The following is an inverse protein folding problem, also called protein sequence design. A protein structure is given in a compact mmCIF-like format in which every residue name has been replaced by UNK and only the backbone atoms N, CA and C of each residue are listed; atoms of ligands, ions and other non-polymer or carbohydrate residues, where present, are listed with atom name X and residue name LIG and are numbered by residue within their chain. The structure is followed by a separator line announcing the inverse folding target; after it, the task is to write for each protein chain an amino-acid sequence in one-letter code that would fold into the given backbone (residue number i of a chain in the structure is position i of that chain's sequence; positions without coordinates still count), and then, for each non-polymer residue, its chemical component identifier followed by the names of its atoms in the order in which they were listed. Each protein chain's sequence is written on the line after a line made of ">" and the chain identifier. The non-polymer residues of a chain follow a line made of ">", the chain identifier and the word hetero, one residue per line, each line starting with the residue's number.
data_IF_228325410843
#
_entry.id   IF_228325410843
#
_cell.length_a   1.000
_cell.length_b   1.000
_cell.length_c   1.000
_cell.angle_alpha   90.00
_cell.angle_beta   90.00
_cell.angle_gamma   90.00
#
_symmetry.space_group_name_H-M   'P 1'
#
loop_
_entity.id
_entity.type
_entity.pdbx_description
1 polymer ?
#
# COMPACT_ATOMS: atom_id res chain seq x y z
N UNK A 1 -24.42 8.45 -3.54
CA UNK A 1 -24.52 8.60 -1.70
C UNK A 1 -23.15 9.25 -1.17
N UNK A 2 -23.53 9.94 -0.30
CA UNK A 2 -22.35 10.89 0.63
C UNK A 2 -21.32 9.58 1.40
N UNK A 3 -19.90 9.81 1.83
CA UNK A 3 -19.60 9.57 2.76
C UNK A 3 -20.56 9.90 4.37
N UNK A 4 -20.37 9.16 5.30
CA UNK A 4 -20.79 9.52 6.15
C UNK A 4 -19.94 9.96 7.15
N UNK A 5 -20.55 11.40 7.45
CA UNK A 5 -19.37 12.05 8.87
C UNK A 5 -19.28 11.31 10.27
N UNK A 6 -17.75 11.41 10.16
CA UNK A 6 -17.33 10.67 11.65
C UNK A 6 -15.94 9.92 11.35
N UNK A 7 -15.59 9.27 12.02
CA UNK A 7 -14.34 8.17 12.33
C UNK A 7 -15.10 7.01 11.61
N UNK A 8 -13.87 6.53 11.27
CA UNK A 8 -14.16 5.31 10.38
C UNK A 8 -12.61 4.49 10.60
N UNK A 9 -12.77 3.49 11.07
CA UNK A 9 -11.69 2.49 11.49
C UNK A 9 -11.49 1.05 10.50
N UNK A 10 -10.38 0.69 9.81
CA UNK A 10 -10.37 0.05 8.69
C UNK A 10 -9.01 -1.10 9.80
N UNK A 11 -9.06 -1.98 9.11
CA UNK A 11 -7.98 -3.00 9.57
C UNK A 11 -8.08 -4.24 8.70
N UNK A 12 -7.02 -5.54 9.04
CA UNK A 12 -6.55 -6.45 8.00
C UNK A 12 -7.99 -7.91 8.17
N UNK A 13 -9.16 -7.32 9.40
CA UNK A 13 -10.16 -8.52 9.57
C UNK A 13 -10.92 -8.35 8.64
N UNK A 14 -11.20 -7.29 8.04
CA UNK A 14 -12.40 -6.87 7.20
C UNK A 14 -11.89 -6.37 5.45
N UNK A 15 -10.80 -5.78 5.81
CA UNK A 15 -10.33 -4.76 4.40
C UNK A 15 -8.97 -5.68 4.21
N UNK A 16 -8.63 -5.14 2.86
CA UNK A 16 -7.18 -5.41 2.16
C UNK A 16 -6.50 -4.26 1.65
N UNK A 17 -5.16 -4.56 2.54
CA UNK A 17 -4.27 -3.26 2.37
C UNK A 17 -3.25 -4.37 1.41
N UNK A 18 -2.66 -4.08 0.27
CA UNK A 18 -1.99 -4.55 -0.63
C UNK A 18 -0.54 -3.95 -1.26
N UNK A 19 0.86 -4.23 -1.06
CA UNK A 19 1.90 -3.74 -2.15
C UNK A 19 1.64 -4.43 -3.17
N UNK A 20 1.96 -4.42 -4.66
CA UNK A 20 2.12 -4.61 -5.58
C UNK A 20 3.49 -4.18 -6.06
N UNK A 21 4.26 -4.63 -6.68
CA UNK A 21 5.79 -4.94 -7.38
C UNK A 21 5.51 -5.49 -8.21
N UNK A 22 6.30 -4.99 -9.13
CA UNK A 22 6.88 -5.25 -10.73
C UNK A 22 8.10 -5.57 -10.85
N UNK A 23 8.34 -6.28 -11.47
CA UNK A 23 9.85 -6.59 -11.92
C UNK A 23 9.71 -5.55 -13.52
N UNK A 24 11.38 -4.90 -13.71
CA UNK A 24 12.10 -5.21 -14.95
C UNK A 24 12.87 -5.64 -15.32
N UNK A 25 13.39 -4.98 -16.67
CA UNK A 25 14.82 -5.32 -17.39
C UNK A 25 14.40 -6.56 -18.46
N UNK A 26 14.91 -6.84 -19.17
CA UNK A 26 14.92 -7.99 -20.43
C UNK A 26 14.88 -9.60 -20.19
N UNK A 27 14.94 -9.42 -19.04
CA UNK A 27 15.05 -11.10 -18.12
C UNK A 27 13.47 -10.97 -16.93
N UNK A 28 12.23 -10.37 -18.17
CA UNK A 28 10.68 -10.66 -17.73
C UNK A 28 10.88 -12.01 -17.33
N UNK A 29 11.11 -12.88 -17.70
CA UNK A 29 10.87 -14.29 -17.10
C UNK A 29 11.17 -15.01 -16.00
N UNK A 30 12.15 -14.16 -15.21
CA UNK A 30 12.86 -14.74 -14.35
C UNK A 30 12.32 -13.59 -12.45
N UNK A 31 11.59 -15.04 -11.95
CA UNK A 31 11.04 -14.78 -10.51
C UNK A 31 9.41 -14.19 -11.23
N UNK A 32 8.87 -13.67 -10.29
CA UNK A 32 7.49 -12.53 -10.28
C UNK A 32 7.60 -11.24 -10.15
N UNK A 33 6.24 -10.78 -10.74
CA UNK A 33 5.20 -10.10 -9.86
C UNK A 33 4.61 -10.45 -8.73
N UNK A 34 4.49 -8.97 -7.56
CA UNK A 34 4.37 -10.04 -6.34
C UNK A 34 3.38 -9.07 -5.91
N UNK A 35 2.07 -9.58 -5.33
CA UNK A 35 0.93 -9.25 -4.28
C UNK A 35 1.06 -9.22 -3.02
N UNK A 36 1.47 -9.13 -2.37
CA UNK A 36 1.59 -8.89 -1.09
C UNK A 36 0.79 -8.37 -0.12
N UNK A 37 0.35 -9.12 1.17
CA UNK A 37 -0.50 -8.53 1.77
C UNK A 37 -0.16 -7.91 2.64
N UNK A 38 -0.31 -6.69 3.72
CA UNK A 38 -0.06 -6.26 4.93
C UNK A 38 -0.41 -6.74 6.26
N UNK A 39 -0.61 -7.56 6.47
CA UNK A 39 -1.84 -8.07 7.72
C UNK A 39 -1.73 -7.75 9.32
N UNK A 40 -0.87 -6.69 9.45
CA UNK A 40 -1.10 -6.05 10.54
C UNK A 40 -0.92 -4.40 10.27
N UNK A 41 -1.76 -3.48 10.37
CA UNK A 41 -2.10 -2.51 10.00
C UNK A 41 -3.53 -2.00 10.73
N UNK A 42 -3.90 -0.63 10.83
CA UNK A 42 -4.91 0.26 11.33
C UNK A 42 -4.70 1.42 10.33
N UNK A 43 -6.28 1.63 9.62
CA UNK A 43 -6.20 3.09 9.59
C UNK A 43 -7.30 3.75 10.17
N UNK A 44 -6.93 4.91 10.13
CA UNK A 44 -8.65 5.83 10.74
C UNK A 44 -9.01 6.76 9.51
N UNK A 45 -10.09 7.28 9.24
CA UNK A 45 -10.26 7.98 8.53
C UNK A 45 -11.70 9.20 8.95
N UNK A 46 -11.19 10.27 9.35
CA UNK A 46 -12.24 11.08 9.71
C UNK A 46 -12.94 11.97 8.72
N UNK A 47 -13.77 11.72 8.76
CA UNK A 47 -14.67 12.34 7.43
C UNK A 47 -15.35 13.64 8.09
N UNK A 48 -15.34 14.95 7.68
CA UNK A 48 -15.74 16.07 8.27
C UNK A 48 -17.23 15.97 7.22
N UNK A 49 -18.01 16.93 8.33
CA UNK A 49 -19.36 17.63 7.86
C UNK A 49 -19.16 18.16 6.20
N UNK A 50 -17.87 18.99 6.14
CA UNK A 50 -17.19 19.35 4.71
C UNK A 50 -16.30 18.54 4.89
N UNK A 51 -16.41 17.47 3.85
CA UNK A 51 -15.10 16.65 3.11
C UNK A 51 -13.86 17.08 3.07
N UNK A 52 -13.75 18.59 3.24
CA UNK A 52 -12.54 19.49 2.83
C UNK A 52 -11.79 19.08 3.88
N UNK A 53 -12.28 19.17 5.19
CA UNK A 53 -11.93 19.06 6.40
C UNK A 53 -11.80 17.10 7.22
N UNK A 54 -11.35 16.46 6.06
CA UNK A 54 -11.42 14.86 6.05
C UNK A 54 -9.82 14.96 6.77
N UNK A 55 -9.60 13.53 7.17
CA UNK A 55 -8.34 13.43 7.62
C UNK A 55 -8.20 11.45 7.51
N UNK A 56 -6.83 11.33 6.71
CA UNK A 56 -6.43 9.96 7.08
C UNK A 56 -4.98 9.79 7.79
N UNK A 57 -5.07 8.70 8.88
CA UNK A 57 -4.21 7.85 9.33
C UNK A 57 -3.67 6.60 9.20
N UNK A 58 -2.93 6.13 8.90
CA UNK A 58 -2.19 4.85 8.59
C UNK A 58 -0.98 4.47 9.49
N UNK A 59 -1.10 3.13 9.87
CA UNK A 59 0.10 2.38 10.64
C UNK A 59 -0.15 0.95 10.15
N UNK A 60 1.46 0.11 9.93
CA UNK A 60 1.20 -0.67 9.32
C UNK A 60 2.65 -1.59 9.93
N UNK A 61 2.99 -2.66 10.17
CA UNK A 61 4.03 -3.81 10.66
C UNK A 61 4.48 -3.84 9.61
N UNK A 62 5.80 -3.35 9.33
CA UNK A 62 6.83 -3.64 7.71
C UNK A 62 6.75 -5.35 8.18
N UNK A 63 6.79 -5.94 9.27
CA UNK A 63 6.65 -7.35 9.24
C UNK A 63 5.56 -8.31 8.75
N UNK A 64 4.68 -7.56 9.08
CA UNK A 64 3.26 -8.48 8.58
C UNK A 64 3.27 -8.70 7.69
N UNK A 65 4.14 -8.14 6.68
CA UNK A 65 4.17 -7.92 4.53
C UNK A 65 4.17 -9.44 4.50
N UNK A 66 3.41 -10.04 3.93
CA UNK A 66 3.33 -11.17 2.98
C UNK A 66 2.78 -11.54 1.48
N UNK A 67 3.68 -12.44 1.29
CA UNK A 67 3.89 -12.65 -0.33
C UNK A 67 2.72 -13.51 -0.69
N UNK A 68 1.02 -13.41 -1.06
CA UNK A 68 -0.06 -14.08 -1.22
C UNK A 68 0.24 -14.59 -2.98
N UNK A 69 0.27 -13.90 -3.56
CA UNK A 69 0.75 -14.55 -5.11
C UNK A 69 2.03 -13.85 -5.67
N UNK A 70 2.58 -14.84 -6.43
CA UNK A 70 3.57 -14.32 -7.58
C UNK A 70 3.16 -14.39 -8.73
N UNK A 71 2.92 -13.19 -9.45
CA UNK A 71 1.39 -13.27 -11.08
C UNK A 71 3.03 -13.77 -11.77
N UNK A 72 2.80 -13.87 -13.10
CA UNK A 72 3.69 -13.48 -14.38
C UNK A 72 4.85 -14.58 -13.96
N UNK A 73 5.24 -15.58 -13.56
CA UNK A 73 6.53 -16.36 -13.07
C UNK A 73 5.89 -17.50 -13.49
N UNK A 74 7.32 -18.17 -13.82
CA UNK A 74 6.75 -19.90 -14.62
C UNK A 74 6.30 -21.05 -13.93
N UNK A 75 6.52 -20.88 -12.14
CA UNK A 75 5.63 -21.63 -11.40
C UNK A 75 5.15 -20.73 -10.12
N UNK A 76 3.76 -21.35 -9.49
CA UNK A 76 3.92 -20.76 -8.63
C UNK A 76 4.51 -20.18 -7.26
N UNK A 77 4.43 -19.55 -6.67
CA UNK A 77 5.54 -19.45 -5.17
C UNK A 77 5.19 -20.58 -4.55
N UNK A 78 6.53 -20.96 -4.41
CA UNK A 78 5.91 -22.08 -2.74
C UNK A 78 6.26 -21.41 -1.34
N UNK A 79 5.88 -22.40 -0.42
CA UNK A 79 6.30 -22.04 0.83
C UNK A 79 7.54 -21.34 1.22
N UNK A 80 8.89 -22.16 0.97
CA UNK A 80 10.04 -21.61 0.42
C UNK A 80 10.34 -20.36 0.22
N UNK A 81 9.72 -19.95 -1.01
CA UNK A 81 9.53 -18.82 -1.47
C UNK A 81 9.49 -17.71 -1.02
N UNK A 82 8.00 -17.44 -0.19
CA UNK A 82 7.50 -17.15 0.43
C UNK A 82 8.10 -16.42 1.54
N UNK A 83 8.74 -17.91 2.30
CA UNK A 83 9.73 -17.61 3.52
C UNK A 83 10.86 -16.65 3.19
N UNK A 84 11.63 -16.72 1.88
CA UNK A 84 12.94 -16.11 1.72
C UNK A 84 12.59 -14.86 1.43
N UNK A 85 11.41 -14.20 0.36
CA UNK A 85 11.05 -12.85 0.08
C UNK A 85 10.95 -12.20 1.50
N UNK A 86 9.92 -12.74 2.34
CA UNK A 86 9.73 -12.03 3.84
C UNK A 86 10.54 -11.96 4.67
N UNK A 87 11.65 -12.97 4.37
CA UNK A 87 13.53 -12.46 4.88
C UNK A 87 13.99 -11.31 4.22
N UNK A 88 13.57 -11.33 2.99
CA UNK A 88 14.28 -10.02 2.27
C UNK A 88 13.72 -9.00 2.40
N UNK A 89 12.38 -9.39 2.32
CA UNK A 89 11.76 -7.36 2.58
C UNK A 89 12.08 -6.95 4.22
N UNK A 90 12.39 -7.87 5.41
CA UNK A 90 12.71 -7.34 6.84
C UNK A 90 14.33 -7.05 6.23
N UNK A 91 15.23 -8.16 6.13
CA UNK A 91 16.57 -7.76 6.31
C UNK A 91 17.14 -6.85 5.19
N UNK A 92 16.96 -6.78 3.91
CA UNK A 92 16.95 -6.34 2.53
C UNK A 92 16.44 -4.90 2.41
N UNK A 93 15.16 -4.69 2.89
CA UNK A 93 14.12 -3.72 2.20
C UNK A 93 13.90 -2.94 3.01
N UNK A 94 13.25 -3.53 4.63
CA UNK A 94 12.35 -2.40 4.76
C UNK A 94 12.96 -2.30 6.69
N UNK A 95 13.65 -3.61 7.21
CA UNK A 95 14.72 -3.38 8.20
C UNK A 95 13.69 -3.35 9.25
N UNK A 96 12.34 -3.85 8.92
CA UNK A 96 11.32 -3.96 10.17
C UNK A 96 11.13 -3.32 11.07
N UNK A 97 11.65 -1.79 10.71
CA UNK A 97 10.72 -0.58 11.12
C UNK A 97 9.21 0.09 10.50
N UNK A 98 8.25 0.74 11.47
CA UNK A 98 7.03 0.67 11.69
C UNK A 98 6.71 1.52 9.95
N UNK A 99 5.80 1.54 9.59
CA UNK A 99 5.61 2.42 8.23
C UNK A 99 4.02 2.95 8.82
N UNK A 100 4.04 4.50 8.61
CA UNK A 100 2.95 5.16 9.11
C UNK A 100 2.77 6.39 7.59
N UNK A 101 1.54 6.74 7.38
CA UNK A 101 0.88 7.97 7.12
C UNK A 101 0.03 8.82 7.47
N UNK A 102 0.21 10.13 7.16
CA UNK A 102 -0.85 11.04 8.32
C UNK A 102 -0.75 12.20 7.61
N UNK A 103 -2.36 12.21 6.73
CA UNK A 103 -2.38 13.53 5.70
C UNK A 103 -2.50 14.84 6.49
N UNK A 104 -1.89 15.74 5.45
CA UNK A 104 -2.08 16.89 5.96
C UNK A 104 -3.12 17.73 5.32
N UNK A 105 -3.68 17.44 4.31
CA UNK A 105 -4.38 17.63 3.15
C UNK A 105 -5.72 16.91 2.41
N UNK A 106 -6.76 17.24 2.39
CA UNK A 106 -7.12 16.57 1.00
C UNK A 106 -7.82 17.15 0.03
N UNK A 107 -8.13 16.95 -1.08
CA UNK A 107 -8.97 17.40 -2.22
C UNK A 107 -9.88 16.57 -3.07
N UNK A 108 -10.83 16.93 -2.86
CA UNK A 108 -12.23 16.68 -3.27
C UNK A 108 -12.59 16.95 -4.35
N UNK A 109 -12.76 15.90 -5.25
CA UNK A 109 -13.02 16.02 -7.01
C UNK A 109 -14.23 15.11 -6.64
N UNK A 110 -15.17 15.18 -8.01
CA UNK A 110 -15.95 14.05 -8.72
C UNK A 110 -17.58 14.13 -7.44
N UNK A 111 -18.00 15.62 -7.14
CA UNK A 111 -18.88 15.36 -5.98
C UNK A 111 -18.94 14.62 -4.84
N UNK A 112 -17.45 14.34 -4.05
CA UNK A 112 -17.48 14.18 -3.02
C UNK A 112 -16.70 12.31 -3.55
N UNK A 113 -16.69 11.36 -4.47
CA UNK A 113 -16.60 10.43 -4.75
C UNK A 113 -15.14 10.07 -4.82
N UNK A 114 -14.19 11.02 -5.28
CA UNK A 114 -12.73 11.07 -5.11
C UNK A 114 -12.25 11.66 -3.87
N UNK A 115 -11.49 11.24 -3.27
CA UNK A 115 -10.86 12.34 -2.35
C UNK A 115 -8.95 11.91 -2.34
N UNK A 116 -8.74 12.84 -2.17
CA UNK A 116 -6.94 12.52 -2.67
C UNK A 116 -6.42 13.36 -1.66
N UNK A 117 -5.57 12.49 -0.36
CA UNK A 117 -4.99 13.03 0.42
C UNK A 117 -3.17 13.12 -0.04
N UNK A 118 -2.81 14.33 0.34
CA UNK A 118 -1.65 14.48 0.50
C UNK A 118 -1.43 14.59 1.63
N UNK A 119 0.06 14.16 2.00
CA UNK A 119 0.40 13.80 3.72
C UNK A 119 1.85 13.25 4.01
N UNK A 120 2.31 13.28 4.67
CA UNK A 120 4.10 12.42 5.10
C UNK A 120 3.29 11.09 5.31
N UNK A 121 4.23 10.26 4.37
CA UNK A 121 4.36 8.78 4.71
C UNK A 121 5.94 8.73 5.03
N UNK A 122 6.37 7.76 6.45
CA UNK A 122 7.41 7.58 7.16
C UNK A 122 7.36 6.06 6.74
N UNK A 123 8.73 5.39 5.57
CA UNK A 123 9.19 3.92 5.46
C UNK A 123 10.75 3.94 5.81
N UNK A 124 10.90 2.96 6.37
CA UNK A 124 12.73 2.97 6.30
C UNK A 124 13.05 4.10 7.25
N UNK A 125 12.74 4.71 8.56
CA UNK A 125 12.88 5.89 8.60
C UNK A 125 13.13 7.29 8.50
N UNK A 126 12.65 7.48 7.34
CA UNK A 126 12.24 8.27 6.03
C UNK A 126 10.82 8.86 6.19
N UNK A 127 10.77 9.96 5.91
CA UNK A 127 9.72 10.69 6.38
C UNK A 127 9.63 11.88 4.78
N UNK A 128 9.24 11.56 4.10
CA UNK A 128 8.25 12.24 3.18
C UNK A 128 7.26 12.63 2.36
N UNK A 129 6.66 13.40 1.85
CA UNK A 129 5.29 13.62 0.71
C UNK A 129 4.94 12.52 0.04
N UNK A 130 3.99 12.44 0.66
CA UNK A 130 3.23 11.28 -0.75
C UNK A 130 1.51 11.46 -0.71
N UNK A 131 1.03 10.76 -1.56
CA UNK A 131 -0.64 10.96 -2.02
C UNK A 131 -0.91 9.69 -2.01
N UNK A 132 -2.65 10.01 -1.54
CA UNK A 132 -3.14 8.52 -1.05
C UNK A 132 -4.38 8.68 -2.16
N UNK A 133 -4.76 8.07 -2.80
CA UNK A 133 -6.33 8.68 -3.64
C UNK A 133 -6.90 7.38 -2.77
N UNK A 134 -8.26 7.99 -2.75
CA UNK A 134 -9.34 7.14 -2.29
C UNK A 134 -10.94 7.40 -3.58
N UNK A 135 -11.47 6.26 -3.94
CA UNK A 135 -12.27 6.26 -5.15
C UNK A 135 -13.81 5.74 -4.52
N UNK A 136 -14.86 5.94 -3.59
CA UNK A 136 -16.31 6.22 -3.30
C UNK A 136 -17.08 5.30 -4.21
N UNK A 137 -17.18 3.93 -3.83
CA UNK A 137 -18.60 3.80 -4.82
C UNK A 137 -19.85 3.64 -4.50
N UNK A 138 -20.89 3.42 -5.19
CA UNK A 138 -22.11 3.87 -5.19
C UNK A 138 -22.69 3.11 -4.01
N UNK A 139 -22.04 2.11 -3.75
CA UNK A 139 -22.55 0.80 -2.65
C UNK A 139 -21.24 0.89 -1.37
N UNK A 140 -20.98 1.62 -0.91
CA UNK A 140 -19.99 2.34 0.14
C UNK A 140 -18.24 1.62 -0.09
N UNK A 141 -18.57 0.66 -1.23
CA UNK A 141 -16.86 0.75 -1.78
C UNK A 141 -15.99 0.65 -1.58
N UNK A 142 -15.10 0.59 -1.41
CA UNK A 142 -13.69 2.14 -1.29
C UNK A 142 -12.55 1.28 -1.65
N UNK A 143 -12.10 1.77 -2.45
CA UNK A 143 -10.72 1.84 -3.21
C UNK A 143 -9.61 2.75 -3.19
N UNK A 144 -8.81 2.16 -2.40
CA UNK A 144 -7.38 3.26 -2.53
C UNK A 144 -6.29 2.95 -3.31
N UNK A 145 -5.75 3.79 -3.77
CA UNK A 145 -4.13 4.08 -4.31
C UNK A 145 -3.22 4.62 -4.03
N UNK A 146 -2.29 4.43 -3.32
CA UNK A 146 -1.10 5.48 -3.72
C UNK A 146 0.21 4.71 -4.71
N UNK A 147 0.27 4.97 -5.55
CA UNK A 147 2.13 4.70 -6.88
C UNK A 147 3.51 5.02 -5.57
N UNK A 148 4.06 4.44 -5.38
CA UNK A 148 5.04 5.05 -4.39
C UNK A 148 6.86 4.82 -5.50
N UNK A 149 7.76 5.42 -5.26
CA UNK A 149 8.78 5.09 -5.85
C UNK A 149 9.98 5.05 -5.01
N UNK A 150 10.45 3.48 -4.35
CA UNK A 150 10.97 3.22 -3.02
C UNK A 150 12.27 3.88 -3.24
N UNK A 151 13.07 4.20 -4.48
CA UNK A 151 14.35 4.98 -3.82
C UNK A 151 14.16 6.45 -3.27
N UNK A 152 12.87 7.16 -3.19
CA UNK A 152 12.67 8.27 -2.71
C UNK A 152 12.75 8.25 -0.60
N UNK A 153 12.57 7.48 -0.86
CA UNK A 153 12.89 7.00 1.18
C UNK A 153 14.26 6.31 0.85
N UNK A 154 15.18 6.52 -0.13
CA UNK A 154 16.58 5.80 0.53
C UNK A 154 16.49 4.08 0.13
N UNK A 155 15.52 3.51 -0.04
CA UNK A 155 15.29 2.36 -0.35
C UNK A 155 16.14 1.68 -1.79
N UNK A 156 16.96 0.88 -2.10
CA UNK A 156 17.62 0.36 -3.23
C UNK A 156 16.55 -0.76 -3.47
N UNK A 157 16.47 -0.38 -4.64
CA UNK A 157 15.06 -1.87 -5.62
C UNK A 157 15.88 -3.03 -5.32
N UNK A 158 15.03 -3.81 -4.73
CA UNK A 158 15.73 -5.42 -4.71
C UNK A 158 15.90 -5.59 -6.26
N UNK A 159 17.44 -6.69 -5.98
CA UNK A 159 18.12 -7.54 -7.19
C UNK A 159 18.21 -9.03 -6.26
N UNK A 160 18.10 -9.81 -6.92
CA UNK A 160 18.20 -11.34 -6.82
C UNK A 160 18.53 -12.02 -8.46
N UNK A 161 18.83 -13.46 -7.99
CA UNK A 161 18.95 -14.27 -8.85
C UNK A 161 20.46 -13.87 -9.46
N UNK A 162 21.51 -13.82 -9.03
CA UNK A 162 22.85 -13.03 -9.81
C UNK A 162 22.13 -11.85 -10.55
N UNK A 163 21.47 -10.87 -10.44
CA UNK A 163 21.03 -9.82 -11.17
C UNK A 163 20.15 -9.91 -12.32
N UNK A 164 19.52 -11.26 -12.55
CA UNK A 164 18.45 -11.56 -13.36
C UNK A 164 17.35 -11.01 -12.96
N UNK A 165 16.76 -10.95 -11.79
CA UNK A 165 15.86 -10.38 -11.00
C UNK A 165 16.13 -9.19 -10.86
N UNK A 166 15.11 -8.50 -10.66
CA UNK A 166 15.20 -6.77 -10.72
C UNK A 166 14.11 -6.16 -10.64
N UNK A 167 13.41 -5.69 -9.21
CA UNK A 167 12.05 -5.11 -8.83
C UNK A 167 12.33 -3.72 -9.25
N UNK A 168 11.24 -3.49 -9.77
CA UNK A 168 10.89 -1.62 -10.46
C UNK A 168 11.40 -0.94 -8.75
N UNK A 169 11.44 0.36 -9.34
CA UNK A 169 11.50 1.22 -8.45
C UNK A 169 10.14 1.59 -7.97
N UNK A 170 9.24 1.99 -9.39
CA UNK A 170 7.84 2.20 -8.39
C UNK A 170 7.29 0.60 -7.87
N UNK A 171 6.24 0.85 -7.40
CA UNK A 171 5.24 -0.20 -6.70
C UNK A 171 3.66 1.07 -6.39
N UNK A 172 3.08 0.18 -6.06
CA UNK A 172 1.43 0.60 -5.86
C UNK A 172 0.92 -0.13 -4.22
N UNK A 173 0.55 0.91 -3.80
CA UNK A 173 -0.01 0.25 -2.45
C UNK A 173 -1.89 0.52 -2.82
N UNK A 174 -2.16 -0.57 -2.50
CA UNK A 174 -3.89 -0.68 -3.03
C UNK A 174 -4.48 -0.97 -1.73
N UNK A 175 -5.63 -0.37 -1.32
CA UNK A 175 -6.77 -0.87 -0.53
C UNK A 175 -7.97 -0.96 -1.20
N UNK A 176 -8.71 -2.12 -0.81
CA UNK A 176 -9.64 -2.51 -1.13
C UNK A 176 -10.67 -2.51 0.78
N UNK A 177 -12.39 -1.63 0.85
CA UNK A 177 -12.73 -2.07 1.87
C UNK A 177 -14.16 -2.25 1.51
N UNK A 178 -14.95 -1.73 2.83
CA UNK A 178 -16.18 -0.69 2.53
C UNK A 178 -16.31 -0.17 3.87
N UNK A 179 -16.98 0.79 3.17
CA UNK A 179 -17.70 2.29 4.55
C UNK A 179 -19.08 1.92 4.52
N UNK A 180 -19.55 1.67 5.76
CA UNK A 180 -20.41 1.65 6.17
C UNK A 180 -21.57 3.14 6.20
N UNK A 181 -22.85 2.49 4.61
CA UNK A 181 -23.67 3.10 4.15
C UNK A 181 -24.91 3.07 4.99
N UNK A 182 -25.39 4.43 4.78
CA UNK A 182 -26.98 4.59 5.07
C UNK A 182 -27.72 4.49 3.98
#
# INVERSE_FOLDING_TARGET
>A
MRLKAGTHEFGPDTEHLVVKTYREGLAAKAGHDLIIDVRQWEATLEVGEDLSQSSLQLHADARSLYPREGLRGIKPLTDKDRAEIRKNIDEKVLGGEPISFRSSAVEVADGGDRLSFRGELTIHGQSRPASFELSVGPDGHVTGTAPLVQSEWGIKPYRGLMGALKVRDSLEVVFEGILPTD
#
